data_IF_657250946929
#
_entry.id   IF_657250946929
#
_cell.length_a   1.000
_cell.length_b   1.000
_cell.length_c   1.000
_cell.angle_alpha   90.00
_cell.angle_beta   90.00
_cell.angle_gamma   90.00
#
_symmetry.space_group_name_H-M   'P 1'
#
loop_
_entity.id
_entity.type
_entity.pdbx_description
1 polymer ?
#
# COMPACT_ATOMS: atom_id res chain seq x y z
N UNK A 1 -13.15 52.49 31.90
CA UNK A 1 -12.86 51.00 32.11
C UNK A 1 -13.89 50.93 33.00
N UNK A 2 -15.06 49.41 32.21
CA UNK A 2 -15.53 48.66 32.93
C UNK A 2 -16.19 47.90 31.77
N UNK A 3 -14.80 46.25 32.10
CA UNK A 3 -15.59 45.27 31.32
C UNK A 3 -16.11 44.61 32.57
N UNK A 4 -17.38 44.06 31.80
CA UNK A 4 -18.33 43.19 33.08
C UNK A 4 -18.78 41.94 32.24
N UNK A 5 -18.76 41.05 32.50
CA UNK A 5 -20.16 39.64 32.34
C UNK A 5 -19.88 39.12 31.13
N UNK A 6 -19.22 37.78 31.63
CA UNK A 6 -19.67 36.65 31.47
C UNK A 6 -18.98 35.34 32.32
N UNK A 7 -19.12 35.38 33.97
CA UNK A 7 -18.91 33.79 34.54
C UNK A 7 -19.83 33.65 35.11
N UNK A 8 -21.00 33.60 34.92
CA UNK A 8 -21.98 32.71 35.84
C UNK A 8 -22.13 31.39 35.05
N UNK A 9 -21.74 30.61 35.93
CA UNK A 9 -21.93 28.98 35.53
C UNK A 9 -23.39 28.73 35.47
N UNK A 10 -24.42 29.50 36.13
CA UNK A 10 -25.51 29.54 35.89
C UNK A 10 -26.29 29.31 34.69
N UNK A 11 -25.98 30.20 33.44
CA UNK A 11 -26.11 30.53 32.37
C UNK A 11 -25.07 30.23 31.24
N UNK A 12 -24.43 29.45 31.56
CA UNK A 12 -23.34 29.12 30.41
C UNK A 12 -24.20 27.40 30.14
N UNK A 13 -25.03 27.77 28.94
CA UNK A 13 -25.59 26.34 28.56
C UNK A 13 -24.76 25.39 28.01
N UNK A 14 -24.62 24.44 28.50
CA UNK A 14 -23.43 23.39 28.11
C UNK A 14 -22.36 23.22 27.88
N UNK A 15 -21.62 22.20 28.09
CA UNK A 15 -20.49 21.55 28.40
C UNK A 15 -19.62 21.79 26.63
N UNK A 16 -18.39 22.17 26.37
CA UNK A 16 -18.31 22.41 25.18
C UNK A 16 -16.58 22.26 25.41
N UNK A 17 -16.09 21.93 24.26
CA UNK A 17 -14.67 21.91 23.82
C UNK A 17 -14.29 22.94 22.86
N UNK A 18 -13.29 23.55 23.52
CA UNK A 18 -12.54 24.72 22.68
C UNK A 18 -11.09 24.16 22.48
N UNK A 19 -11.25 24.07 20.74
CA UNK A 19 -10.25 22.88 20.15
C UNK A 19 -9.43 24.11 18.75
N UNK A 20 -8.21 24.34 19.73
CA UNK A 20 -7.40 24.91 18.97
C UNK A 20 -6.06 23.69 17.81
N UNK A 21 -6.12 24.18 16.34
CA UNK A 21 -5.41 23.71 15.59
C UNK A 21 -4.23 23.80 15.63
N UNK A 22 -2.87 23.08 15.96
CA UNK A 22 -1.34 23.25 15.68
C UNK A 22 -0.93 22.61 15.02
N UNK A 23 -0.31 23.33 13.39
CA UNK A 23 0.18 22.62 12.47
C UNK A 23 1.20 24.19 11.95
N UNK A 24 2.31 22.75 10.90
CA UNK A 24 3.48 23.81 9.88
C UNK A 24 2.57 24.42 8.77
N UNK A 25 2.08 26.00 8.57
CA UNK A 25 2.02 26.39 7.75
C UNK A 25 2.26 26.40 6.22
N UNK A 26 3.26 25.23 6.13
CA UNK A 26 3.78 24.76 4.65
C UNK A 26 2.58 23.49 4.16
N UNK A 27 1.41 23.48 5.12
CA UNK A 27 0.50 22.31 4.88
C UNK A 27 -0.50 22.96 3.84
N UNK A 28 -0.78 24.14 3.65
CA UNK A 28 -1.34 25.18 2.97
C UNK A 28 -3.05 24.64 3.04
N UNK A 29 -3.54 24.27 4.07
CA UNK A 29 -5.15 23.65 4.87
C UNK A 29 -6.24 25.12 4.31
N UNK A 30 -7.09 24.38 3.89
CA UNK A 30 -8.03 25.63 3.15
C UNK A 30 -9.07 25.33 4.02
N UNK A 31 -9.32 23.92 4.46
CA UNK A 31 -10.23 23.46 5.04
C UNK A 31 -10.20 22.28 6.23
N UNK A 32 -11.27 22.20 7.12
CA UNK A 32 -11.30 21.38 8.05
C UNK A 32 -12.19 20.51 7.95
N UNK A 33 -12.01 18.91 8.47
CA UNK A 33 -12.88 18.14 8.30
C UNK A 33 -12.86 17.77 10.10
N UNK A 34 -13.68 18.27 10.73
CA UNK A 34 -13.64 18.06 12.34
C UNK A 34 -15.00 16.41 12.70
N UNK A 35 -14.51 15.55 13.38
CA UNK A 35 -15.62 14.61 13.76
C UNK A 35 -14.49 14.28 14.85
N UNK A 36 -15.88 13.10 15.45
CA UNK A 36 -15.04 12.91 17.41
C UNK A 36 -16.34 12.02 17.58
N UNK A 37 -16.04 11.73 19.13
CA UNK A 37 -17.15 11.56 20.31
C UNK A 37 -16.30 11.92 21.62
N UNK A 38 -17.86 11.74 21.98
CA UNK A 38 -18.23 11.69 23.51
C UNK A 38 -18.73 10.90 24.04
N UNK A 39 -18.66 9.97 25.20
CA UNK A 39 -19.45 8.98 25.18
C UNK A 39 -20.26 8.02 24.82
N UNK A 40 -19.14 7.46 23.81
CA UNK A 40 -19.64 6.92 22.30
C UNK A 40 -20.54 8.03 22.03
N UNK A 41 -21.30 8.96 22.00
CA UNK A 41 -21.78 9.85 21.09
C UNK A 41 -21.17 10.46 20.09
N UNK A 42 -21.21 10.30 18.44
CA UNK A 42 -20.71 11.42 17.44
C UNK A 42 -20.54 12.64 17.30
N UNK A 43 -19.37 13.03 17.16
CA UNK A 43 -19.33 14.67 16.68
C UNK A 43 -19.12 14.78 15.01
N UNK A 44 -19.85 15.41 14.78
CA UNK A 44 -19.44 16.09 13.42
C UNK A 44 -20.21 14.71 12.49
N UNK A 45 -19.85 15.20 11.15
CA UNK A 45 -18.57 15.72 10.71
C UNK A 45 -19.38 17.45 10.29
N UNK A 46 -18.22 18.30 10.60
CA UNK A 46 -18.31 19.52 10.38
C UNK A 46 -17.32 19.70 9.55
N UNK A 47 -17.59 20.86 8.02
CA UNK A 47 -16.46 21.24 7.38
C UNK A 47 -16.34 22.53 8.16
N UNK A 48 -14.94 23.41 8.31
CA UNK A 48 -14.67 24.53 8.49
C UNK A 48 -13.51 25.37 7.73
N UNK A 49 -13.42 26.67 7.01
CA UNK A 49 -14.84 26.71 7.03
C UNK A 49 -15.76 26.20 6.05
N UNK A 50 -16.95 25.81 5.85
CA UNK A 50 -17.68 26.04 5.05
C UNK A 50 -17.24 26.16 3.77
N UNK A 51 -16.93 27.18 3.41
CA UNK A 51 -16.14 27.60 2.21
C UNK A 51 -14.84 27.58 2.26
N UNK A 52 -13.92 27.13 1.23
CA UNK A 52 -12.58 27.37 1.16
C UNK A 52 -12.19 28.69 0.63
N UNK A 53 -12.57 29.93 1.52
CA UNK A 53 -12.19 31.42 0.68
C UNK A 53 -10.86 31.59 1.35
N UNK A 54 -10.14 31.13 2.32
CA UNK A 54 -8.66 31.16 2.50
C UNK A 54 -7.77 30.32 2.69
N UNK A 55 -6.48 30.16 2.82
CA UNK A 55 -5.90 29.60 4.07
C UNK A 55 -5.77 29.84 5.16
N UNK A 56 -5.89 28.85 6.14
CA UNK A 56 -6.48 28.34 7.66
C UNK A 56 -4.88 28.73 8.00
N UNK A 57 -4.78 29.67 9.01
CA UNK A 57 -3.51 29.82 10.06
C UNK A 57 -3.40 29.14 10.74
N UNK A 58 -1.93 29.04 11.59
CA UNK A 58 -1.87 28.35 12.17
C UNK A 58 -1.89 28.99 13.94
N UNK A 59 -3.39 28.01 14.65
CA UNK A 59 -3.51 28.40 16.15
C UNK A 59 -5.16 28.55 15.69
N UNK A 60 -5.72 28.89 14.52
CA UNK A 60 -7.08 28.73 14.71
C UNK A 60 -8.17 27.98 15.50
N UNK A 61 -9.11 28.58 15.90
CA UNK A 61 -9.77 28.14 17.03
C UNK A 61 -11.31 27.69 16.37
N UNK A 62 -11.69 26.75 17.33
CA UNK A 62 -13.59 26.47 16.87
C UNK A 62 -14.17 26.07 18.22
N UNK A 63 -15.18 25.83 18.25
CA UNK A 63 -16.37 25.06 19.33
C UNK A 63 -17.10 23.91 18.86
N UNK A 64 -17.11 23.15 19.83
CA UNK A 64 -17.39 21.56 19.53
C UNK A 64 -18.89 21.75 20.68
N UNK A 65 -20.09 21.86 20.57
CA UNK A 65 -21.43 22.11 21.49
C UNK A 65 -21.51 20.71 22.13
N UNK A 66 -21.26 20.04 23.69
CA UNK A 66 -21.07 18.86 23.76
C UNK A 66 -22.95 18.86 24.45
N UNK A 67 -23.70 18.29 23.92
CA UNK A 67 -25.16 18.29 24.60
C UNK A 67 -25.16 17.71 25.92
N UNK A 68 -24.69 16.91 26.59
CA UNK A 68 -25.13 15.93 27.54
C UNK A 68 -23.55 15.25 28.39
N UNK A 69 -22.06 15.98 28.06
CA UNK A 69 -21.43 15.50 28.96
C UNK A 69 -21.21 15.27 30.41
N UNK A 70 -21.17 14.58 30.89
CA UNK A 70 -20.86 13.83 32.05
C UNK A 70 -19.68 15.22 32.80
N UNK A 71 -19.19 14.70 34.00
CA UNK A 71 -17.65 14.90 34.29
C UNK A 71 -16.45 13.94 33.68
N UNK A 72 -15.27 13.82 33.32
CA UNK A 72 -14.62 13.11 33.54
C UNK A 72 -14.70 12.03 32.30
N UNK A 73 -15.42 12.33 31.45
CA UNK A 73 -15.93 11.41 30.72
C UNK A 73 -14.56 11.60 28.97
N UNK A 74 -13.87 11.23 28.54
CA UNK A 74 -13.05 11.14 27.32
C UNK A 74 -13.86 11.48 26.38
N UNK A 75 -13.03 12.97 25.59
CA UNK A 75 -13.65 13.04 24.26
C UNK A 75 -13.05 13.25 23.32
N UNK A 76 -13.19 12.64 22.24
CA UNK A 76 -12.15 12.36 20.93
C UNK A 76 -12.48 12.85 20.32
N UNK A 77 -11.31 13.98 19.47
CA UNK A 77 -11.85 14.72 18.05
C UNK A 77 -10.40 14.16 16.89
N UNK A 78 -10.92 13.64 16.17
CA UNK A 78 -10.22 13.71 14.63
C UNK A 78 -10.53 14.70 13.98
N UNK A 79 -9.46 15.45 13.54
CA UNK A 79 -9.57 16.66 12.15
C UNK A 79 -8.72 16.48 11.54
N UNK A 80 -9.27 16.36 10.11
CA UNK A 80 -8.31 16.26 8.89
C UNK A 80 -8.45 17.83 8.34
N UNK A 81 -7.33 18.01 7.76
CA UNK A 81 -6.77 19.15 7.14
C UNK A 81 -6.88 18.93 5.67
N UNK A 82 -7.66 19.91 4.81
CA UNK A 82 -7.88 19.83 3.57
C UNK A 82 -7.16 20.98 2.66
N UNK A 83 -6.62 20.75 1.33
CA UNK A 83 -6.18 21.70 0.56
C UNK A 83 -7.09 21.29 -0.51
N UNK A 84 -7.81 22.17 -1.10
CA UNK A 84 -8.26 21.94 -2.59
C UNK A 84 -9.47 20.79 -2.63
N UNK A 85 -9.98 20.51 -1.56
CA UNK A 85 -10.80 19.20 -1.26
C UNK A 85 -9.96 17.97 -0.84
N UNK A 86 -8.51 17.64 -0.92
CA UNK A 86 -7.82 16.93 -0.60
C UNK A 86 -7.33 16.77 0.51
N UNK A 87 -7.09 15.38 0.99
CA UNK A 87 -6.52 15.90 2.86
C UNK A 87 -5.04 15.56 2.46
N UNK A 88 -4.07 16.88 3.19
CA UNK A 88 -3.12 16.93 3.42
C UNK A 88 -2.67 16.64 4.77
N UNK A 89 -3.24 16.73 5.92
CA UNK A 89 -3.28 16.64 7.02
C UNK A 89 -4.33 15.76 8.04
N UNK A 90 -3.95 15.07 9.17
CA UNK A 90 -4.76 14.62 10.36
C UNK A 90 -4.05 15.04 11.19
N UNK A 91 -4.77 14.90 12.55
CA UNK A 91 -4.44 15.02 14.30
C UNK A 91 -5.61 14.21 14.73
N UNK A 92 -5.12 14.17 15.88
CA UNK A 92 -5.98 13.44 16.79
C UNK A 92 -5.80 14.27 18.42
N UNK A 93 -6.96 14.69 19.35
CA UNK A 93 -6.61 15.17 19.94
C UNK A 93 -7.94 14.67 21.35
N UNK A 94 -7.64 14.01 22.46
CA UNK A 94 -8.38 13.81 23.27
C UNK A 94 -8.39 14.84 24.91
N UNK A 95 -9.52 14.99 25.00
CA UNK A 95 -9.63 15.80 26.45
C UNK A 95 -10.71 14.98 27.90
N UNK A 96 -10.85 15.21 28.72
CA UNK A 96 -11.79 14.89 29.35
C UNK A 96 -12.76 16.05 29.80
N UNK A 97 -14.09 15.48 29.88
CA UNK A 97 -15.01 16.55 29.65
C UNK A 97 -15.37 17.19 30.97
N UNK A 98 -15.83 18.60 31.18
CA UNK A 98 -15.92 19.05 32.52
C UNK A 98 -18.16 19.27 32.42
N UNK A 99 -18.56 19.08 33.40
CA UNK A 99 -20.03 19.21 32.94
C UNK A 99 -20.29 20.68 33.35
N UNK A 100 -20.91 21.12 32.08
CA UNK A 100 -21.38 23.12 32.46
C UNK A 100 -20.25 23.54 32.26
N UNK A 101 -18.78 23.10 31.68
CA UNK A 101 -17.53 24.12 31.33
C UNK A 101 -16.95 23.79 29.61
N UNK A 102 -16.45 25.25 29.15
CA UNK A 102 -15.67 24.86 28.01
C UNK A 102 -14.21 24.09 28.63
N UNK A 103 -13.81 23.25 28.01
CA UNK A 103 -13.00 22.58 27.73
C UNK A 103 -11.62 23.13 27.00
N UNK A 104 -10.03 23.33 27.09
CA UNK A 104 -10.23 23.17 26.00
C UNK A 104 -8.43 22.14 25.51
N UNK A 105 -8.71 21.97 23.99
CA UNK A 105 -7.90 20.90 23.31
C UNK A 105 -7.19 21.26 22.48
N UNK A 106 -5.47 21.17 22.37
CA UNK A 106 -5.12 21.31 21.58
C UNK A 106 -4.97 19.78 19.97
N UNK A 107 -5.39 20.06 18.88
CA UNK A 107 -4.95 19.21 18.32
C UNK A 107 -3.79 19.87 17.20
N UNK A 108 -2.53 19.06 16.94
CA UNK A 108 -1.93 18.76 16.19
C UNK A 108 -1.74 17.96 15.03
N UNK A 109 -1.75 18.47 14.13
CA UNK A 109 -1.82 18.33 12.52
C UNK A 109 -0.55 18.03 12.11
N UNK A 110 -0.44 16.88 11.66
CA UNK A 110 0.79 16.34 10.66
C UNK A 110 0.49 16.35 9.79
N UNK A 111 1.36 16.20 8.56
CA UNK A 111 1.29 15.34 7.32
C UNK A 111 0.48 14.39 6.92
N UNK A 112 -0.52 13.99 6.56
CA UNK A 112 -1.49 13.29 6.33
C UNK A 112 -0.54 11.99 5.69
N UNK A 113 0.09 11.18 6.48
CA UNK A 113 0.75 9.53 5.75
C UNK A 113 0.07 9.33 4.61
N UNK A 114 0.44 9.43 3.52
CA UNK A 114 -0.55 9.02 2.57
C UNK A 114 -1.12 7.63 2.46
N UNK A 115 -2.30 7.63 2.27
CA UNK A 115 -3.11 6.06 2.79
C UNK A 115 -2.36 5.17 2.09
N UNK A 116 -1.90 4.31 2.79
CA UNK A 116 -1.09 3.26 2.38
C UNK A 116 -0.29 3.41 1.41
N UNK A 117 1.07 2.97 1.55
CA UNK A 117 2.18 3.24 0.94
C UNK A 117 2.12 1.91 -0.40
N UNK A 118 1.56 1.82 -0.29
CA UNK A 118 1.36 0.63 -1.52
C UNK A 118 0.15 0.37 -2.04
N UNK A 119 -0.63 1.75 -2.16
CA UNK A 119 -1.90 1.76 -3.47
C UNK A 119 -1.83 3.51 -3.19
N UNK A 120 -1.71 3.70 -4.14
CA UNK A 120 -1.89 5.22 -4.67
C UNK A 120 -3.84 5.18 -5.38
N UNK A 121 -4.62 6.08 -4.46
CA UNK A 121 -5.96 6.33 -5.32
C UNK A 121 -5.33 7.22 -6.04
N UNK A 122 -6.26 7.29 -7.59
CA UNK A 122 -6.35 8.27 -8.73
C UNK A 122 -4.90 8.17 -9.59
N UNK A 123 -4.31 7.23 -9.73
CA UNK A 123 -2.97 6.97 -10.40
C UNK A 123 -3.45 6.02 -11.96
N UNK A 124 -3.88 6.46 -12.47
CA UNK A 124 -4.11 5.94 -13.95
C UNK A 124 -3.08 5.70 -14.95
N UNK A 125 -2.01 5.87 -15.07
CA UNK A 125 -1.16 5.91 -15.67
C UNK A 125 0.52 5.55 -15.01
N UNK A 126 0.33 5.03 -13.54
CA UNK A 126 1.17 5.02 -12.98
C UNK A 126 1.13 4.18 -11.72
N UNK A 127 2.49 3.93 -10.73
CA UNK A 127 2.41 3.34 -9.49
C UNK A 127 2.59 3.98 -8.35
N UNK A 128 2.78 3.55 -7.08
CA UNK A 128 2.61 4.32 -5.65
C UNK A 128 4.20 4.28 -5.66
N UNK A 129 4.22 5.14 -5.03
CA UNK A 129 5.73 5.11 -4.55
C UNK A 129 5.50 5.98 -3.20
N UNK A 130 6.08 5.52 -1.93
CA UNK A 130 5.69 6.57 -0.99
C UNK A 130 4.65 7.19 -1.07
N UNK A 131 4.05 6.86 -1.31
CA UNK A 131 1.94 7.13 -1.27
C UNK A 131 1.72 8.02 -2.43
N UNK A 132 2.93 8.33 -3.38
CA UNK A 132 2.69 8.88 -4.38
C UNK A 132 2.98 8.47 -6.11
N UNK A 133 1.79 9.36 -6.96
CA UNK A 133 1.89 9.02 -8.23
C UNK A 133 3.15 8.86 -8.58
N UNK A 134 4.18 7.60 -9.13
CA UNK A 134 5.13 7.77 -10.07
C UNK A 134 4.92 7.73 -11.45
N UNK A 135 5.20 8.19 -12.38
CA UNK A 135 5.44 8.04 -13.40
C UNK A 135 6.09 6.74 -13.97
N UNK A 136 5.37 6.16 -14.80
CA UNK A 136 5.81 4.50 -15.41
C UNK A 136 7.39 4.59 -15.87
N UNK A 137 7.86 4.05 -15.21
CA UNK A 137 10.07 4.35 -15.82
C UNK A 137 10.23 2.70 -15.86
N UNK A 138 11.59 2.41 -16.09
CA UNK A 138 12.51 1.58 -15.65
C UNK A 138 12.39 0.63 -14.13
N UNK A 139 12.36 1.94 -13.43
CA UNK A 139 13.03 1.83 -11.77
C UNK A 139 11.69 1.92 -11.00
N UNK A 140 10.27 3.07 -11.89
CA UNK A 140 8.84 2.83 -11.18
C UNK A 140 8.09 2.03 -12.10
N UNK A 141 8.11 0.76 -12.33
CA UNK A 141 7.03 0.18 -13.46
C UNK A 141 6.10 0.03 -12.47
N UNK A 142 4.38 0.11 -13.52
CA UNK A 142 3.25 -0.20 -12.52
C UNK A 142 1.95 0.66 -12.95
N UNK A 143 1.13 0.22 -12.83
CA UNK A 143 0.07 0.71 -13.46
C UNK A 143 -1.49 0.85 -12.65
N UNK A 144 -2.04 1.84 -12.69
CA UNK A 144 -3.22 1.40 -11.76
C UNK A 144 -3.11 2.11 -10.36
N UNK A 145 -2.07 2.23 -9.99
CA UNK A 145 -1.90 2.91 -7.93
C UNK A 145 -1.20 2.08 -7.45
N UNK A 146 -0.92 1.05 -8.03
CA UNK A 146 -0.43 -0.38 -7.30
C UNK A 146 0.93 0.09 -7.56
N UNK A 147 1.92 -1.19 -5.77
CA UNK A 147 2.94 -0.65 -5.62
C UNK A 147 3.94 -0.30 -6.98
N UNK A 148 5.50 0.35 -7.08
CA UNK A 148 6.05 0.47 -8.12
C UNK A 148 7.16 -0.41 -7.76
N UNK A 149 7.16 -1.23 -8.92
CA UNK A 149 8.77 -2.09 -9.04
C UNK A 149 9.73 -1.99 -10.05
N UNK A 150 10.92 -1.97 -9.34
CA UNK A 150 12.05 -1.59 -10.45
C UNK A 150 12.01 -2.72 -11.24
N UNK A 151 12.10 -2.89 -12.37
CA UNK A 151 12.44 -3.61 -13.40
C UNK A 151 14.01 -3.85 -13.36
N UNK A 152 14.48 -5.77 -13.63
CA UNK A 152 15.58 -6.01 -13.74
C UNK A 152 16.45 -6.02 -14.75
N UNK A 153 17.01 -5.33 -15.32
CA UNK A 153 18.09 -4.68 -16.69
C UNK A 153 18.25 -6.02 -17.10
N UNK A 154 18.77 -7.45 -16.25
CA UNK A 154 19.35 -8.48 -16.91
C UNK A 154 17.59 -8.97 -17.65
N UNK A 155 16.97 -8.82 -16.92
CA UNK A 155 15.74 -10.03 -17.68
C UNK A 155 14.82 -9.29 -18.41
N UNK A 156 14.89 -8.07 -18.23
CA UNK A 156 13.59 -6.70 -18.86
C UNK A 156 14.15 -5.60 -19.37
N UNK A 157 13.92 -5.36 -20.63
CA UNK A 157 14.11 -3.91 -21.37
C UNK A 157 13.13 -2.88 -21.25
N UNK A 158 11.67 -3.28 -20.91
CA UNK A 158 11.59 -1.97 -20.80
C UNK A 158 10.17 -1.69 -19.89
N UNK A 159 9.09 -1.33 -19.49
CA UNK A 159 8.07 -1.65 -18.72
C UNK A 159 6.77 -0.90 -19.43
N UNK A 160 6.18 -2.13 -19.30
CA UNK A 160 4.91 -2.43 -20.62
C UNK A 160 4.26 -1.14 -20.17
N UNK A 161 3.36 -0.85 -20.94
CA UNK A 161 2.04 0.28 -21.50
C UNK A 161 1.21 -0.45 -20.19
N UNK A 162 1.22 -1.74 -19.74
CA UNK A 162 0.01 -2.33 -19.12
C UNK A 162 0.57 -2.08 -17.26
N UNK A 163 1.95 -1.91 -16.93
CA UNK A 163 2.89 -1.94 -15.66
C UNK A 163 3.47 -2.85 -15.76
N UNK A 164 3.96 -4.24 -16.79
CA UNK A 164 4.49 -5.28 -15.83
C UNK A 164 5.74 -5.29 -16.76
N UNK A 165 7.37 -5.14 -16.07
CA UNK A 165 8.47 -5.25 -16.26
C UNK A 165 8.52 -6.61 -17.42
N UNK A 166 9.07 -6.02 -19.14
CA UNK A 166 9.08 -6.81 -20.19
C UNK A 166 10.02 -7.25 -20.72
N UNK A 167 10.56 -8.02 -21.86
CA UNK A 167 11.28 -8.48 -22.39
C UNK A 167 10.70 -8.25 -23.83
N UNK A 168 11.10 -7.07 -24.82
CA UNK A 168 10.24 -6.52 -26.06
C UNK A 168 8.72 -6.67 -25.39
N UNK A 169 7.67 -7.30 -26.16
CA UNK A 169 6.29 -6.99 -26.13
C UNK A 169 5.46 -8.41 -25.28
N UNK A 170 6.75 -9.18 -24.76
CA UNK A 170 6.24 -10.35 -23.52
C UNK A 170 6.56 -9.85 -22.33
N UNK A 171 5.96 -10.84 -21.18
CA UNK A 171 6.82 -10.35 -20.06
C UNK A 171 8.12 -10.75 -19.75
N UNK A 172 8.80 -9.77 -18.66
CA UNK A 172 9.98 -9.97 -18.28
C UNK A 172 10.69 -11.77 -18.33
N UNK A 173 11.91 -12.07 -18.48
CA UNK A 173 12.35 -13.23 -18.23
C UNK A 173 12.70 -13.68 -17.13
N UNK A 174 12.08 -15.09 -17.16
CA UNK A 174 11.88 -16.08 -16.00
C UNK A 174 13.50 -16.46 -15.81
N UNK A 175 14.01 -15.77 -14.40
CA UNK A 175 15.21 -15.95 -14.06
C UNK A 175 15.69 -17.46 -14.28
N UNK A 176 14.88 -18.43 -13.84
CA UNK A 176 14.55 -19.95 -13.83
C UNK A 176 15.34 -20.29 -15.31
N UNK A 177 14.53 -20.06 -16.18
CA UNK A 177 14.51 -20.52 -17.60
C UNK A 177 15.15 -19.98 -18.55
N UNK A 178 16.07 -18.55 -17.90
CA UNK A 178 16.64 -17.47 -19.48
C UNK A 178 17.85 -16.65 -17.93
N UNK A 179 18.91 -16.23 -18.84
CA UNK A 179 19.98 -15.78 -18.03
C UNK A 179 19.87 -14.11 -18.29
N UNK A 180 19.07 -13.82 -19.65
CA UNK A 180 18.98 -12.32 -19.63
C UNK A 180 17.85 -12.08 -20.92
N UNK A 181 17.28 -10.73 -20.96
CA UNK A 181 16.65 -10.24 -21.68
C UNK A 181 17.76 -9.49 -23.09
N UNK A 182 17.42 -10.45 -24.35
CA UNK A 182 18.97 -9.41 -25.14
C UNK A 182 17.99 -9.49 -26.54
N UNK A 183 17.41 -8.20 -27.04
CA UNK A 183 16.80 -7.45 -28.35
C UNK A 183 15.08 -8.15 -28.09
N UNK A 184 14.77 -8.00 -26.91
CA UNK A 184 13.25 -8.54 -26.65
C UNK A 184 12.86 -9.58 -26.66
N UNK A 185 14.21 -10.76 -26.33
CA UNK A 185 13.85 -12.10 -26.21
C UNK A 185 15.06 -12.58 -24.98
N UNK A 186 14.05 -13.65 -24.73
CA UNK A 186 14.66 -14.32 -23.62
C UNK A 186 15.49 -15.29 -23.95
N UNK A 187 16.80 -15.24 -22.97
CA UNK A 187 18.07 -15.90 -23.69
C UNK A 187 18.55 -16.93 -22.71
N UNK A 188 18.95 -18.22 -23.15
CA UNK A 188 20.14 -18.80 -21.83
C UNK A 188 21.47 -18.76 -22.70
N UNK A 189 22.57 -18.38 -22.78
CA UNK A 189 23.60 -18.41 -22.85
C UNK A 189 23.97 -17.78 -24.48
N UNK A 190 23.71 -18.69 -25.46
CA UNK A 190 23.54 -18.39 -26.73
C UNK A 190 22.35 -19.10 -27.43
N UNK A 191 22.11 -19.41 -26.88
CA UNK A 191 20.10 -19.82 -27.26
C UNK A 191 19.05 -19.25 -26.24
N UNK A 192 17.98 -19.60 -27.19
CA UNK A 192 16.82 -18.73 -26.85
C UNK A 192 16.40 -19.42 -24.97
N UNK A 193 15.25 -19.14 -24.17
CA UNK A 193 15.45 -19.62 -23.22
C UNK A 193 14.88 -21.03 -23.15
N UNK A 194 14.98 -21.41 -22.00
CA UNK A 194 15.00 -23.07 -21.92
C UNK A 194 13.70 -23.62 -21.80
N UNK A 195 13.34 -24.36 -22.53
CA UNK A 195 11.74 -25.35 -22.73
C UNK A 195 11.51 -25.63 -21.62
N UNK A 196 10.10 -25.88 -21.34
CA UNK A 196 9.21 -25.91 -20.05
C UNK A 196 10.27 -27.12 -19.17
N UNK A 197 10.21 -26.87 -18.40
CA UNK A 197 10.60 -27.69 -16.93
C UNK A 197 12.45 -27.62 -16.91
N UNK A 198 13.15 -26.80 -17.73
CA UNK A 198 14.61 -26.53 -17.46
C UNK A 198 14.92 -25.40 -17.04
N UNK A 199 16.15 -25.22 -16.19
CA UNK A 199 16.53 -23.96 -16.10
C UNK A 199 17.91 -23.51 -16.52
N UNK A 200 18.46 -21.88 -16.59
CA UNK A 200 19.30 -21.98 -17.38
C UNK A 200 20.02 -21.94 -16.04
N UNK A 201 21.28 -22.65 -16.65
CA UNK A 201 22.51 -22.62 -15.43
C UNK A 201 23.96 -22.36 -16.36
N UNK A 202 24.75 -21.65 -16.07
CA UNK A 202 25.90 -21.36 -16.56
C UNK A 202 26.13 -21.48 -18.58
N UNK A 203 24.44 -20.97 -18.88
CA UNK A 203 24.09 -20.83 -19.82
C UNK A 203 23.97 -22.03 -21.32
N UNK A 204 23.72 -22.97 -20.16
CA UNK A 204 22.86 -24.44 -20.52
C UNK A 204 21.60 -24.55 -19.93
N UNK A 205 20.58 -24.89 -20.66
CA UNK A 205 19.94 -25.84 -20.42
C UNK A 205 20.03 -26.93 -19.48
N UNK A 206 19.78 -26.94 -18.26
CA UNK A 206 19.69 -27.97 -17.39
C UNK A 206 18.11 -28.53 -16.99
N UNK A 207 18.05 -30.04 -16.78
CA UNK A 207 17.07 -30.42 -16.10
C UNK A 207 17.52 -30.50 -14.79
N UNK A 208 16.35 -29.95 -13.53
CA UNK A 208 17.54 -29.65 -11.80
C UNK A 208 15.75 -29.98 -11.24
N UNK A 209 16.03 -30.14 -10.19
CA UNK A 209 15.31 -30.07 -8.89
C UNK A 209 14.48 -28.63 -8.84
N UNK A 210 15.13 -27.62 -9.29
CA UNK A 210 14.18 -25.92 -9.11
C UNK A 210 13.25 -26.06 -10.22
N UNK A 211 13.29 -26.40 -11.92
CA UNK A 211 12.96 -26.45 -12.35
C UNK A 211 11.89 -27.11 -13.04
N UNK A 212 11.85 -28.43 -12.30
CA UNK A 212 11.29 -29.82 -12.83
C UNK A 212 10.54 -30.42 -11.27
N UNK A 213 8.95 -30.41 -11.66
CA UNK A 213 8.31 -30.78 -10.82
C UNK A 213 7.58 -32.45 -10.40
N UNK A 214 8.35 -32.80 -11.68
CA UNK A 214 8.17 -34.37 -12.17
C UNK A 214 9.72 -35.15 -12.15
N UNK A 215 10.47 -35.92 -12.55
CA UNK A 215 11.96 -36.51 -12.57
C UNK A 215 12.93 -35.99 -14.27
N UNK A 216 13.91 -35.64 -13.99
CA UNK A 216 14.65 -35.67 -15.27
C UNK A 216 15.23 -36.97 -16.32
N UNK A 217 14.78 -36.92 -17.03
CA UNK A 217 15.29 -37.82 -17.95
C UNK A 217 16.45 -37.23 -18.66
N UNK A 218 17.53 -37.69 -18.49
CA UNK A 218 19.07 -36.72 -18.68
C UNK A 218 18.54 -35.44 -18.93
N UNK A 219 18.32 -34.14 -19.91
CA UNK A 219 17.89 -32.97 -19.91
C UNK A 219 16.49 -32.50 -20.53
N UNK A 220 15.86 -33.90 -20.37
CA UNK A 220 14.54 -33.23 -20.66
C UNK A 220 13.37 -33.62 -19.26
N UNK A 221 12.76 -32.69 -18.97
CA UNK A 221 11.87 -32.68 -17.44
C UNK A 221 10.11 -33.64 -18.04
N UNK A 222 10.09 -34.87 -17.47
CA UNK A 222 9.21 -35.53 -17.98
C UNK A 222 8.33 -35.88 -16.32
N UNK A 223 6.83 -35.86 -16.71
CA UNK A 223 6.10 -36.17 -15.94
C UNK A 223 6.19 -36.98 -14.56
N UNK A 224 7.03 -38.20 -14.95
CA UNK A 224 7.29 -39.36 -13.82
C UNK A 224 6.88 -40.01 -13.45
N UNK A 225 5.26 -40.53 -14.32
CA UNK A 225 4.27 -41.14 -13.68
C UNK A 225 4.73 -42.39 -14.80
N UNK A 226 5.49 -42.52 -15.61
CA UNK A 226 5.52 -43.84 -16.31
C UNK A 226 6.16 -44.49 -15.69
N UNK A 227 6.41 -45.88 -16.15
CA UNK A 227 6.93 -47.37 -15.44
C UNK A 227 8.55 -46.93 -15.70
N UNK A 228 8.61 -46.82 -16.82
CA UNK A 228 9.94 -46.78 -17.24
C UNK A 228 10.66 -44.95 -17.23
N UNK A 229 10.14 -44.35 -16.36
CA UNK A 229 10.25 -42.72 -16.27
C UNK A 229 9.59 -42.53 -14.64
N UNK A 230 9.74 -43.02 -13.59
CA UNK A 230 9.48 -42.49 -12.47
C UNK A 230 10.22 -41.43 -11.53
N UNK A 231 9.30 -40.72 -10.93
CA UNK A 231 10.17 -40.11 -10.19
C UNK A 231 9.28 -38.70 -9.83
N UNK A 232 9.66 -37.97 -8.87
CA UNK A 232 9.46 -36.54 -9.02
C UNK A 232 10.29 -35.54 -8.26
N UNK A 233 10.45 -34.27 -7.93
CA UNK A 233 11.13 -33.13 -7.83
C UNK A 233 12.20 -32.96 -8.30
N UNK A 234 12.18 -32.89 -9.48
CA UNK A 234 13.77 -33.05 -10.54
C UNK A 234 14.64 -33.84 -10.22
N UNK A 235 14.36 -35.39 -9.35
CA UNK A 235 15.37 -36.50 -9.45
C UNK A 235 15.32 -36.94 -11.02
N UNK A 236 16.67 -37.86 -10.78
CA UNK A 236 16.97 -38.43 -12.19
C UNK A 236 15.61 -39.29 -12.23
N UNK A 237 14.99 -39.73 -13.49
CA UNK A 237 14.05 -40.59 -13.66
C UNK A 237 14.65 -42.22 -13.83
N UNK A 238 13.31 -42.71 -12.38
CA UNK A 238 13.98 -44.61 -12.80
C UNK A 238 12.78 -45.21 -13.53
N UNK A 239 13.93 -46.47 -13.68
CA UNK A 239 12.67 -47.20 -14.56
C UNK A 239 12.45 -48.51 -13.19
N UNK A 240 11.16 -49.02 -13.57
CA UNK A 240 10.50 -49.90 -12.08
C UNK A 240 10.39 -50.72 -12.55
N UNK A 241 10.80 -51.10 -13.72
CA UNK A 241 11.24 -52.48 -13.90
C UNK A 241 9.54 -53.64 -14.46
N UNK A 242 9.45 -54.32 -12.84
CA UNK A 242 8.27 -55.30 -12.70
C UNK A 242 7.73 -54.51 -11.85
N UNK A 243 7.67 -53.45 -11.12
CA UNK A 243 7.12 -52.08 -10.05
C UNK A 243 5.80 -51.88 -11.16
N UNK A 244 5.04 -50.84 -10.40
CA UNK A 244 4.25 -49.97 -11.14
C UNK A 244 5.16 -48.17 -10.46
N UNK A 245 4.69 -47.28 -11.18
CA UNK A 245 4.96 -46.15 -10.81
C UNK A 245 3.91 -45.52 -10.05
N UNK A 246 3.84 -45.27 -8.76
CA UNK A 246 2.89 -45.17 -7.43
C UNK A 246 2.80 -43.83 -7.19
N UNK A 247 1.46 -42.77 -6.85
CA UNK A 247 2.10 -41.19 -6.72
C UNK A 247 2.77 -41.05 -5.68
N UNK A 248 3.61 -40.24 -5.56
CA UNK A 248 4.69 -39.33 -4.89
C UNK A 248 6.17 -40.00 -5.57
N UNK A 249 6.34 -40.80 -7.09
CA UNK A 249 7.25 -41.24 -8.00
C UNK A 249 8.40 -42.26 -7.53
N UNK A 250 7.32 -43.25 -6.69
CA UNK A 250 8.21 -44.07 -6.11
C UNK A 250 7.97 -45.53 -6.95
N UNK A 251 8.74 -45.96 -6.95
CA UNK A 251 8.30 -47.58 -7.93
C UNK A 251 7.90 -48.47 -6.42
N UNK A 252 6.79 -49.59 -6.78
CA UNK A 252 6.10 -50.21 -5.96
C UNK A 252 5.13 -50.65 -6.23
#
# INVERSE_FOLDING_TARGET
MLLGGCRDAKKASGTALFVTIDFPPTLFIDQLVVSGSVDGTGIGPYVLPEQPERLLSNGETFRILVPSAANSVPAEVTVEGLRESSRVALGTGSVETRKGYEVELTVRLEPASPPDTTFCVDCPTGCCMNGYCAVSTFQTCGTGGISCTACNPATADACSPDGFCACGSAPACNPVNADRCDKGRCRCGNRDACGPGLECVSGQCVCSPASCSGCCDGNTCVAGNQRDRCGTNGATCKNCVFQQCKAGGVCG
#
